data_IF_953413087460
#
_entry.id   IF_953413087460
#
_cell.length_a   1.000
_cell.length_b   1.000
_cell.length_c   1.000
_cell.angle_alpha   90.00
_cell.angle_beta   90.00
_cell.angle_gamma   90.00
#
_symmetry.space_group_name_H-M   'P 1'
#
loop_
_entity.id
_entity.type
_entity.pdbx_description
1 polymer ?
#
# COMPACT_ATOMS: atom_id res chain seq x y z
N UNK A 1 -14.88 -17.77 1.79
CA UNK A 1 -15.24 -16.48 2.06
C UNK A 1 -16.25 -16.51 2.58
N UNK A 2 -16.73 -15.66 3.20
CA UNK A 2 -17.89 -14.90 3.89
C UNK A 2 -18.13 -13.49 4.18
N UNK A 3 -19.52 -13.24 3.76
CA UNK A 3 -19.84 -11.97 4.12
C UNK A 3 -20.35 -11.30 5.45
N UNK A 4 -20.06 -9.83 5.45
CA UNK A 4 -20.37 -8.97 6.04
C UNK A 4 -20.44 -7.57 5.60
N UNK A 5 -21.64 -7.08 5.26
CA UNK A 5 -21.70 -5.97 4.00
C UNK A 5 -21.23 -4.56 5.17
N UNK A 6 -20.53 -3.58 4.68
CA UNK A 6 -20.18 -2.60 5.38
C UNK A 6 -21.37 -1.64 4.66
N UNK A 7 -22.21 -0.71 5.21
CA UNK A 7 -22.98 0.18 4.31
C UNK A 7 -22.03 1.55 3.65
N UNK A 8 -21.24 1.71 4.16
CA UNK A 8 -20.15 2.66 3.63
C UNK A 8 -19.78 2.43 2.36
N UNK A 9 -20.25 2.63 1.13
CA UNK A 9 -19.92 3.08 -0.01
C UNK A 9 -20.90 3.72 -0.99
N UNK A 10 -20.64 3.98 -2.34
CA UNK A 10 -20.96 4.64 -3.07
C UNK A 10 -22.04 4.00 -3.71
N UNK A 11 -23.40 3.91 -3.85
CA UNK A 11 -24.25 3.19 -5.20
C UNK A 11 -23.95 2.93 -6.03
N UNK A 12 -22.95 4.09 -6.84
CA UNK A 12 -22.57 4.14 -8.50
C UNK A 12 -21.52 2.97 -8.57
N UNK A 13 -22.41 2.34 -9.10
CA UNK A 13 -21.45 1.26 -10.02
C UNK A 13 -20.43 1.62 -10.80
N UNK A 14 -19.06 0.96 -10.60
CA UNK A 14 -18.01 1.39 -11.80
C UNK A 14 -18.16 -0.06 -13.10
N UNK A 15 -17.49 0.34 -13.75
CA UNK A 15 -17.39 -0.36 -14.46
C UNK A 15 -16.16 -1.63 -14.41
N UNK A 16 -15.77 -2.55 -15.03
CA UNK A 16 -14.39 -3.62 -14.30
C UNK A 16 -13.35 -2.62 -15.18
N UNK A 17 -13.36 -2.02 -15.49
CA UNK A 17 -12.30 -1.77 -16.75
C UNK A 17 -11.57 -0.16 -15.88
N UNK A 18 -12.78 -0.04 -14.95
CA UNK A 18 -12.25 1.41 -14.23
C UNK A 18 -11.70 0.67 -13.04
N UNK A 19 -11.70 -0.64 -12.54
CA UNK A 19 -10.53 -1.22 -10.99
C UNK A 19 -8.97 -1.14 -11.86
N UNK A 20 -8.38 -0.46 -11.53
CA UNK A 20 -7.27 -0.09 -11.60
C UNK A 20 -5.92 -0.76 -10.88
N UNK A 21 -6.38 -0.84 -9.50
CA UNK A 21 -6.00 -0.41 -8.52
C UNK A 21 -5.73 -1.46 -7.54
N UNK A 22 -4.95 -2.20 -6.85
CA UNK A 22 -5.37 -2.63 -5.33
C UNK A 22 -4.53 -1.76 -4.22
N UNK A 23 -5.37 -1.45 -2.64
CA UNK A 23 -4.40 -0.95 -1.80
C UNK A 23 -4.60 -1.80 -0.34
N UNK A 24 -3.41 -2.00 -0.34
CA UNK A 24 -3.49 -2.64 1.04
C UNK A 24 -3.19 -2.27 1.94
N UNK A 25 -4.11 -2.42 3.04
CA UNK A 25 -4.16 -1.49 4.67
C UNK A 25 -4.08 -2.28 5.97
N UNK A 26 -3.44 -1.80 7.13
CA UNK A 26 -4.08 -2.81 8.10
C UNK A 26 -5.04 -2.19 8.66
N UNK A 27 -5.61 -2.86 9.33
CA UNK A 27 -6.85 -2.12 10.47
C UNK A 27 -6.32 -0.89 11.57
N UNK A 28 -5.40 -1.39 12.41
CA UNK A 28 -4.98 -0.56 13.24
C UNK A 28 -6.19 0.19 14.12
N UNK A 29 -6.87 -1.50 14.51
CA UNK A 29 -7.32 -2.04 16.00
C UNK A 29 -6.86 -2.95 16.24
N UNK A 30 -7.08 -2.68 17.77
CA UNK A 30 -6.38 -3.95 18.53
C UNK A 30 -7.12 -5.07 18.62
N UNK A 31 -8.70 -5.54 17.98
CA UNK A 31 -9.04 -6.28 17.50
C UNK A 31 -9.81 -6.91 15.89
N UNK A 32 -9.73 -8.07 15.98
CA UNK A 32 -11.12 -8.23 14.69
C UNK A 32 -12.60 -7.49 14.57
N UNK A 33 -12.61 -7.51 16.61
CA UNK A 33 -14.17 -7.42 16.60
C UNK A 33 -14.54 -5.51 16.52
N UNK A 34 -13.64 -4.93 17.09
CA UNK A 34 -13.02 -3.70 16.84
C UNK A 34 -13.19 -3.07 15.12
N UNK A 35 -12.22 -4.01 14.70
CA UNK A 35 -11.85 -3.62 13.01
C UNK A 35 -13.24 -3.66 12.20
N UNK A 36 -14.12 -4.91 12.81
CA UNK A 36 -15.26 -5.29 11.67
C UNK A 36 -16.68 -3.93 12.15
N UNK A 37 -16.87 -3.56 13.55
CA UNK A 37 -17.92 -2.84 14.14
C UNK A 37 -17.38 -1.44 13.71
N UNK A 38 -16.06 -1.63 13.55
CA UNK A 38 -15.58 0.24 12.81
C UNK A 38 -15.83 -0.10 11.09
N UNK A 39 -15.82 -0.53 10.74
CA UNK A 39 -15.88 -1.04 9.19
C UNK A 39 -17.06 -1.20 8.86
N UNK A 40 -18.35 -1.44 9.58
CA UNK A 40 -19.44 -1.56 9.60
C UNK A 40 -20.49 -0.26 10.34
N UNK A 41 -20.16 0.18 10.67
CA UNK A 41 -21.04 1.56 11.13
C UNK A 41 -20.54 2.91 10.66
N UNK A 42 -21.83 3.11 10.25
CA UNK A 42 -22.09 3.88 9.18
C UNK A 42 -21.75 5.68 9.60
N UNK A 43 -22.00 5.54 11.05
CA UNK A 43 -21.46 6.94 10.99
C UNK A 43 -19.03 6.96 11.17
N UNK A 44 -18.80 5.94 11.39
CA UNK A 44 -17.60 5.72 10.78
C UNK A 44 -17.10 6.64 9.56
N UNK A 45 -17.41 6.25 8.68
CA UNK A 45 -17.45 6.91 7.03
C UNK A 45 -16.40 6.26 6.70
N UNK A 46 -16.03 5.16 6.88
CA UNK A 46 -14.78 4.00 6.52
C UNK A 46 -15.44 2.83 5.80
N UNK A 47 -14.52 2.18 4.84
CA UNK A 47 -15.01 1.27 4.55
C UNK A 47 -13.87 -0.02 3.91
N UNK A 48 -14.16 -1.20 3.34
CA UNK A 48 -13.04 -2.31 2.34
C UNK A 48 -13.95 -3.21 1.88
N UNK A 49 -13.18 -3.36 0.31
CA UNK A 49 -13.98 -4.45 -0.27
C UNK A 49 -13.35 -5.81 0.03
N UNK A 50 -12.15 -6.10 1.07
CA UNK A 50 -12.03 -7.48 1.54
C UNK A 50 -11.31 -7.11 2.86
N UNK A 51 -11.76 -8.02 3.82
CA UNK A 51 -10.96 -8.08 5.60
C UNK A 51 -10.80 -8.99 5.73
N UNK A 52 -8.72 -9.22 5.75
CA UNK A 52 -8.51 -10.51 6.53
C UNK A 52 -8.17 -10.44 7.74
N UNK A 53 -8.82 -11.51 8.51
CA UNK A 53 -8.96 -11.54 10.02
C UNK A 53 -7.99 -12.01 10.40
N UNK A 54 -7.60 -12.26 11.54
CA UNK A 54 -6.16 -12.64 12.41
C UNK A 54 -6.07 -14.05 12.04
N UNK A 55 -7.05 -14.45 12.31
CA UNK A 55 -6.94 -16.15 11.83
C UNK A 55 -6.91 -16.43 9.44
N UNK A 56 -7.02 -15.05 9.04
CA UNK A 56 -6.73 -15.51 7.96
C UNK A 56 -8.10 -15.82 7.30
N UNK A 57 -9.15 -15.65 7.71
CA UNK A 57 -10.64 -15.68 7.14
C UNK A 57 -10.34 -14.48 6.28
N UNK A 58 -11.19 -14.40 5.10
CA UNK A 58 -11.15 -13.59 4.01
C UNK A 58 -12.99 -12.88 4.24
N UNK A 59 -13.39 -11.84 4.34
CA UNK A 59 -14.66 -11.14 4.88
C UNK A 59 -14.85 -10.38 3.34
N UNK A 60 -16.11 -10.12 2.90
CA UNK A 60 -16.39 -9.72 1.93
C UNK A 60 -17.05 -8.33 2.29
N UNK A 61 -17.14 -7.08 2.55
CA UNK A 61 -17.49 -6.11 3.22
C UNK A 61 -18.10 -5.14 2.18
N UNK A 62 -17.52 -4.75 1.13
CA UNK A 62 -18.31 -4.08 -0.05
C UNK A 62 -17.77 -5.30 -1.26
N UNK A 63 -19.02 -5.29 -2.46
CA UNK A 63 -18.85 -6.04 -3.53
C UNK A 63 -17.94 -5.06 -4.31
N UNK A 64 -16.58 -5.93 -5.40
CA UNK A 64 -15.63 -5.27 -6.10
C UNK A 64 -16.34 -3.84 -7.08
N UNK A 65 -16.96 -3.86 -7.49
CA UNK A 65 -18.17 -2.90 -8.64
C UNK A 65 -18.65 -1.49 -7.79
N UNK A 66 -18.28 -1.97 -6.42
CA UNK A 66 -19.23 -0.43 -5.61
C UNK A 66 -18.28 0.14 -5.53
N UNK A 67 -17.88 1.49 -4.92
CA UNK A 67 -16.59 1.93 -4.16
C UNK A 67 -16.80 2.15 -3.06
N UNK A 68 -16.00 0.94 -2.29
CA UNK A 68 -15.83 1.34 -0.63
C UNK A 68 -15.12 2.48 -0.74
N UNK A 69 -14.83 3.29 0.72
CA UNK A 69 -14.38 4.34 1.28
C UNK A 69 -13.19 3.77 2.32
N UNK A 70 -12.07 3.65 1.70
CA UNK A 70 -10.66 2.98 1.82
C UNK A 70 -9.33 3.68 1.58
N UNK A 71 -8.96 4.33 0.55
CA UNK A 71 -8.19 5.11 0.32
C UNK A 71 -8.63 7.09 0.85
N UNK A 72 -9.72 7.15 1.26
CA UNK A 72 -9.52 8.65 1.69
C UNK A 72 -9.05 9.79 0.68
N UNK A 73 -8.45 11.11 1.70
CA UNK A 73 -7.56 11.79 0.34
C UNK A 73 -6.30 11.34 0.25
N UNK A 74 -6.33 10.98 -1.25
CA UNK A 74 -5.44 10.23 -1.77
C UNK A 74 -4.59 10.63 -3.38
N UNK A 75 -3.07 10.41 -3.37
CA UNK A 75 -3.31 10.64 -4.93
C UNK A 75 -1.77 10.08 -5.34
N UNK A 76 -1.78 9.08 -6.43
CA UNK A 76 -1.20 8.60 -7.11
C UNK A 76 -0.93 8.48 -8.63
N UNK A 77 0.35 9.28 -9.15
CA UNK A 77 0.64 9.60 -10.64
C UNK A 77 -0.86 10.79 -10.97
N UNK A 78 -1.32 10.63 -12.11
CA UNK A 78 -2.46 12.32 -12.16
C UNK A 78 -3.81 11.66 -11.51
N UNK A 79 -3.67 10.91 -10.50
CA UNK A 79 -5.01 10.47 -9.97
C UNK A 79 -5.31 10.98 -8.69
N UNK A 80 -6.14 12.00 -8.02
CA UNK A 80 -6.91 12.05 -6.72
C UNK A 80 -7.64 11.13 -6.60
N UNK A 81 -8.04 10.89 -4.99
CA UNK A 81 -8.89 9.56 -4.86
C UNK A 81 -9.54 8.56 -5.63
N UNK A 82 -8.15 7.94 -5.00
CA UNK A 82 -8.05 6.21 -5.21
C UNK A 82 -9.30 5.37 -5.21
N UNK A 83 -10.25 5.68 -4.33
CA UNK A 83 -11.67 4.96 -4.33
C UNK A 83 -12.01 4.32 -5.33
N UNK A 84 -12.29 5.22 -6.37
CA UNK A 84 -13.07 5.03 -7.66
C UNK A 84 -12.43 4.11 -8.21
N UNK A 85 -11.21 3.77 -8.70
CA UNK A 85 -10.29 3.36 -9.08
C UNK A 85 -9.78 1.70 -8.52
N UNK A 86 -9.99 1.63 -7.16
CA UNK A 86 -9.39 0.62 -6.47
C UNK A 86 -9.77 -0.16 -5.95
N UNK A 87 -9.38 -1.72 -5.41
CA UNK A 87 -9.97 -2.81 -4.50
C UNK A 87 -9.23 -2.21 -3.08
N UNK A 88 -9.40 -1.92 -1.77
CA UNK A 88 -8.95 -1.76 -0.40
C UNK A 88 -9.44 -3.17 0.23
N UNK A 89 -8.08 -3.61 0.66
CA UNK A 89 -7.70 -4.67 1.02
C UNK A 89 -7.45 -4.32 2.36
N UNK A 90 -7.99 -4.68 3.69
CA UNK A 90 -7.40 -4.42 4.83
C UNK A 90 -7.44 -5.27 5.57
N UNK A 91 -5.99 -5.68 6.34
CA UNK A 91 -5.67 -6.86 7.18
C UNK A 91 -5.47 -6.68 8.56
N UNK A 92 -6.20 -7.25 9.48
CA UNK A 92 -6.16 -7.46 11.18
C UNK A 92 -4.59 -7.33 11.26
N UNK A 93 -4.29 -6.37 11.99
CA UNK A 93 -3.16 -5.72 12.55
C UNK A 93 -3.50 -4.82 13.70
N UNK A 94 -2.91 -4.67 14.83
CA UNK A 94 -2.91 -3.45 15.70
C UNK A 94 -2.57 -1.88 15.44
N UNK A 95 -1.16 -2.17 14.03
CA UNK A 95 -0.88 -1.09 13.41
C UNK A 95 0.14 -0.03 14.58
N UNK A 96 0.58 0.97 14.15
CA UNK A 96 2.02 1.79 14.87
C UNK A 96 0.82 2.08 16.06
N UNK A 97 0.03 2.23 15.97
CA UNK A 97 -0.29 3.14 17.59
C UNK A 97 -0.82 1.80 18.63
N UNK A 98 -1.00 0.68 18.56
CA UNK A 98 -1.42 -0.74 19.37
C UNK A 98 -0.40 -1.87 19.12
N UNK A 99 0.70 -1.40 18.80
CA UNK A 99 1.44 -2.87 18.64
C UNK A 99 1.76 -3.34 17.72
N UNK A 100 2.25 -2.49 16.48
CA UNK A 100 2.49 -2.93 15.33
C UNK A 100 3.86 -3.76 15.30
N UNK A 101 2.63 -5.78 14.55
CA UNK A 101 3.24 -6.65 14.86
C UNK A 101 3.57 -7.48 13.07
N UNK A 102 4.15 -8.28 12.97
CA UNK A 102 4.12 -8.78 11.67
C UNK A 102 2.86 -9.71 11.51
N UNK A 103 2.53 -9.80 10.17
CA UNK A 103 1.21 -10.08 9.38
C UNK A 103 1.67 -11.81 9.93
N UNK A 104 0.71 -12.23 10.15
CA UNK A 104 0.63 -14.07 10.20
C UNK A 104 0.67 -15.18 8.66
N UNK A 105 1.03 -16.36 8.58
CA UNK A 105 1.05 -17.00 7.85
C UNK A 105 -0.37 -17.16 6.95
N UNK A 106 -1.12 -16.88 8.29
CA UNK A 106 -2.58 -17.49 7.53
C UNK A 106 -3.22 -16.00 7.02
N UNK A 107 -2.67 -14.88 7.67
CA UNK A 107 -3.51 -13.77 6.81
C UNK A 107 -2.51 -13.60 5.35
N UNK A 108 -1.05 -13.74 5.41
CA UNK A 108 -0.12 -13.65 3.88
C UNK A 108 -1.43 -15.16 3.13
N UNK A 109 -1.23 -16.00 3.43
CA UNK A 109 -1.77 -17.16 2.44
C UNK A 109 -3.07 -16.71 1.87
N UNK A 110 -4.21 -16.17 2.90
CA UNK A 110 -5.44 -15.48 1.99
C UNK A 110 -5.35 -14.20 1.53
N UNK A 111 -4.14 -13.60 1.84
CA UNK A 111 -3.83 -12.33 0.91
C UNK A 111 -3.39 -12.46 -0.34
N UNK A 112 -2.22 -13.87 -0.33
CA UNK A 112 -2.20 -13.87 -1.69
C UNK A 112 -2.97 -14.36 -2.65
N UNK A 113 -3.96 -15.42 -2.19
CA UNK A 113 -5.37 -15.97 -3.18
C UNK A 113 -5.97 -14.94 -3.48
N UNK A 114 -6.05 -13.69 -2.68
CA UNK A 114 -7.30 -12.74 -3.14
C UNK A 114 -6.08 -11.76 -4.12
N UNK A 115 -5.22 -11.45 -4.07
CA UNK A 115 -4.05 -10.61 -5.03
C UNK A 115 -4.40 -11.41 -5.88
N UNK A 116 -3.80 -12.69 -6.15
CA UNK A 116 -4.08 -13.38 -7.76
C UNK A 116 -5.27 -13.00 -7.95
N UNK A 117 -6.31 -13.71 -7.84
CA UNK A 117 -7.49 -13.73 -8.19
C UNK A 117 -8.02 -11.94 -8.67
N UNK A 118 -8.27 -11.14 -8.06
CA UNK A 118 -7.94 -9.85 -8.14
C UNK A 118 -7.05 -9.02 -9.57
N UNK A 119 -5.99 -9.58 -9.51
CA UNK A 119 -5.05 -9.04 -10.06
C UNK A 119 -5.47 -9.53 -11.79
N UNK A 120 -5.89 -11.27 -11.95
CA UNK A 120 -6.01 -12.24 -13.11
C UNK A 120 -7.64 -11.67 -13.26
N UNK A 121 -8.86 -11.40 -12.39
CA UNK A 121 -9.68 -10.52 -12.74
C UNK A 121 -9.84 -9.21 -13.79
N UNK A 122 -9.21 -8.34 -12.81
CA UNK A 122 -9.32 -7.02 -13.55
C UNK A 122 -7.88 -6.97 -14.40
N UNK A 123 -7.31 -7.58 -14.78
CA UNK A 123 -5.94 -7.35 -15.49
C UNK A 123 -5.12 -5.83 -14.89
N UNK A 124 -5.09 -6.22 -13.21
CA UNK A 124 -4.23 -5.13 -12.59
C UNK A 124 -2.46 -5.13 -12.60
N UNK A 125 -2.08 -4.36 -13.59
CA UNK A 125 -0.62 -4.00 -13.57
C UNK A 125 0.30 -4.14 -12.02
N UNK A 126 1.27 -5.06 -11.99
CA UNK A 126 1.48 -5.47 -10.21
C UNK A 126 2.37 -4.00 -9.94
N UNK A 127 2.60 -2.97 -10.92
CA UNK A 127 3.12 -1.62 -10.27
C UNK A 127 1.99 -0.69 -9.96
N UNK A 128 0.39 -1.28 -10.31
CA UNK A 128 -0.82 -0.61 -9.13
C UNK A 128 -1.42 -1.55 -8.01
N UNK A 129 -0.21 -2.54 -7.46
CA UNK A 129 -0.49 -3.38 -6.11
C UNK A 129 0.35 -1.75 -5.10
N UNK A 130 -0.47 -1.18 -4.09
CA UNK A 130 0.17 0.20 -3.88
C UNK A 130 -0.13 -0.61 -2.48
N UNK A 131 0.62 -0.09 -1.37
CA UNK A 131 -0.10 0.41 0.31
C UNK A 131 -0.47 1.96 0.42
N UNK A 132 -1.10 1.49 1.48
CA UNK A 132 -2.51 2.99 1.44
C UNK A 132 -0.97 4.34 1.86
N UNK A 133 0.17 3.94 2.34
CA UNK A 133 1.45 4.95 2.70
C UNK A 133 1.79 5.72 1.21
N UNK A 134 1.57 4.74 0.23
CA UNK A 134 2.47 5.16 -0.79
C UNK A 134 1.15 6.28 -1.99
N UNK A 135 0.01 6.30 -1.16
CA UNK A 135 -1.04 6.99 -2.16
C UNK A 135 -1.41 7.61 -1.22
N UNK A 136 -0.97 8.48 0.00
CA UNK A 136 -1.49 9.14 1.46
C UNK A 136 0.04 9.45 2.20
N UNK A 137 0.86 10.22 1.22
CA UNK A 137 2.00 10.52 2.00
C UNK A 137 2.32 10.64 3.76
N UNK A 138 1.63 11.59 3.39
CA UNK A 138 1.52 12.39 5.26
C UNK A 138 0.67 12.29 6.01
N UNK A 139 0.30 11.35 6.27
CA UNK A 139 -1.25 10.54 6.90
C UNK A 139 -1.45 9.39 7.29
N UNK A 140 -0.69 8.45 6.31
CA UNK A 140 -1.03 6.75 6.54
C UNK A 140 0.30 6.14 6.46
N UNK A 141 0.61 4.96 7.43
CA UNK A 141 1.75 4.41 7.40
C UNK A 141 1.50 2.81 6.80
N UNK A 142 0.11 2.57 6.74
CA UNK A 142 -0.40 1.22 6.85
C UNK A 142 0.14 0.80 5.17
N UNK A 143 0.47 -0.39 4.83
CA UNK A 143 0.53 -1.72 5.67
C UNK A 143 1.78 -1.54 6.89
N UNK A 144 2.90 -0.75 6.34
CA UNK A 144 4.05 -0.60 7.26
C UNK A 144 5.02 -1.22 6.82
N UNK A 145 6.48 -1.30 7.41
CA UNK A 145 7.61 -1.92 7.24
C UNK A 145 7.50 -3.40 7.39
N UNK A 146 6.67 -3.79 8.04
CA UNK A 146 6.23 -5.15 8.54
C UNK A 146 5.76 -5.81 7.19
N UNK A 147 5.58 -5.52 6.40
CA UNK A 147 4.51 -5.87 5.31
C UNK A 147 5.42 -6.64 4.85
N UNK A 148 5.54 -8.19 3.63
CA UNK A 148 6.92 -8.47 3.12
C UNK A 148 6.59 -7.90 1.63
N UNK A 149 6.61 -6.96 0.95
CA UNK A 149 6.44 -6.87 -0.03
C UNK A 149 7.42 -7.23 -1.58
N UNK A 150 8.79 -7.96 -0.88
CA UNK A 150 9.59 -8.41 -1.47
C UNK A 150 9.60 -10.19 -1.35
N UNK A 151 8.76 -10.56 -0.65
CA UNK A 151 7.80 -11.94 -0.52
C UNK A 151 6.65 -12.36 -1.69
N UNK A 152 5.98 -11.25 -1.42
CA UNK A 152 5.37 -10.97 -2.72
C UNK A 152 5.31 -10.59 -4.07
N UNK A 153 6.53 -10.11 -4.33
CA UNK A 153 6.97 -9.90 -5.48
C UNK A 153 7.58 -10.83 -6.43
N UNK A 154 8.39 -11.66 -5.25
CA UNK A 154 8.91 -13.14 -5.44
C UNK A 154 7.63 -14.42 -6.63
N UNK A 155 6.30 -14.17 -6.11
CA UNK A 155 5.44 -14.45 -5.91
C UNK A 155 4.26 -14.03 -7.39
N UNK A 156 4.75 -12.57 -7.99
CA UNK A 156 4.59 -11.67 -8.94
C UNK A 156 2.99 -11.34 -8.61
N UNK A 157 3.08 -10.60 -7.34
CA UNK A 157 1.92 -10.15 -7.13
C UNK A 157 1.67 -8.73 -6.78
N UNK A 158 3.30 -8.47 -6.71
CA UNK A 158 3.37 -7.02 -6.81
C UNK A 158 4.40 -6.17 -7.45
N UNK A 159 5.60 -5.34 -7.61
CA UNK A 159 6.41 -5.14 -7.86
C UNK A 159 7.84 -4.86 -6.70
N UNK A 160 8.85 -5.08 -7.16
CA UNK A 160 10.20 -5.09 -6.35
C UNK A 160 11.43 -4.67 -7.07
N UNK A 161 12.41 -4.25 -6.49
CA UNK A 161 13.74 -4.33 -7.33
C UNK A 161 14.63 -4.92 -7.71
N UNK A 162 15.23 -5.63 -8.62
CA UNK A 162 16.03 -6.50 -8.76
C UNK A 162 17.23 -6.80 -8.30
N UNK A 163 17.76 -5.42 -7.41
CA UNK A 163 19.46 -5.36 -7.27
C UNK A 163 19.36 -6.43 -5.97
N UNK A 164 20.68 -6.73 -5.68
CA UNK A 164 20.83 -7.45 -4.91
C UNK A 164 21.15 -6.94 -3.46
N UNK A 165 20.60 -7.46 -2.53
CA UNK A 165 20.71 -6.72 -1.17
C UNK A 165 22.22 -6.41 -0.42
N UNK A 166 23.38 -7.40 -0.30
CA UNK A 166 24.25 -7.46 -0.34
C UNK A 166 25.10 -6.92 -0.87
N UNK A 167 24.69 -6.37 -2.11
CA UNK A 167 25.50 -4.92 -2.80
C UNK A 167 25.36 -3.89 -2.22
N UNK A 168 23.68 -3.69 -2.33
CA UNK A 168 23.23 -2.69 -1.70
C UNK A 168 23.10 -2.28 -0.37
N UNK A 169 23.64 -2.74 0.50
CA UNK A 169 23.92 -2.56 1.79
C UNK A 169 25.54 -1.57 1.91
N UNK A 170 26.16 -1.70 0.47
CA UNK A 170 27.72 -1.52 0.76
C UNK A 170 27.29 0.06 0.60
N UNK A 171 26.23 1.14 0.23
CA UNK A 171 25.55 2.31 -0.79
C UNK A 171 24.65 2.86 0.47
N UNK A 172 24.60 2.18 1.71
CA UNK A 172 23.42 2.48 2.68
C UNK A 172 24.40 3.55 3.50
N UNK A 173 23.82 4.16 3.63
CA UNK A 173 24.24 6.16 4.21
C UNK A 173 25.38 6.66 4.13
N UNK A 174 25.69 6.11 2.51
CA UNK A 174 26.59 6.74 1.24
C UNK A 174 25.98 8.17 1.04
N UNK A 175 26.53 9.64 1.41
CA UNK A 175 25.98 10.90 0.61
C UNK A 175 25.96 10.57 -0.70
N UNK A 176 24.58 10.79 -1.12
CA UNK A 176 24.61 11.49 -2.67
C UNK A 176 24.54 13.07 -2.60
N UNK A 177 25.35 13.38 -4.51
CA UNK A 177 25.40 14.56 -4.82
C UNK A 177 24.25 15.02 -5.09
N UNK A 178 24.02 16.50 -5.12
CA UNK A 178 22.51 17.45 -5.22
C UNK A 178 21.88 16.78 -6.93
N UNK A 179 22.67 16.57 -7.50
CA UNK A 179 21.96 16.24 -8.87
C UNK A 179 21.31 14.46 -8.90
N UNK A 180 21.82 14.24 -8.14
CA UNK A 180 21.29 12.48 -7.70
C UNK A 180 20.42 12.55 -6.75
N UNK A 181 20.10 13.75 -5.59
CA UNK A 181 18.72 13.98 -4.68
C UNK A 181 17.41 14.31 -5.99
N UNK A 182 17.79 14.97 -7.23
CA UNK A 182 17.25 15.76 -7.56
C UNK A 182 16.61 14.87 -8.66
N UNK A 183 17.63 13.46 -8.84
CA UNK A 183 17.27 12.41 -9.94
C UNK A 183 16.52 11.53 -9.31
N UNK A 184 16.22 11.47 -7.69
CA UNK A 184 15.97 10.48 -6.92
C UNK A 184 13.80 11.18 -6.66
N UNK A 185 13.98 12.24 -6.72
CA UNK A 185 12.76 12.84 -6.85
C UNK A 185 11.91 12.42 -8.13
N UNK A 186 12.90 12.77 -9.28
CA UNK A 186 12.40 13.05 -10.64
C UNK A 186 11.76 11.10 -10.85
N UNK A 187 12.31 10.08 -10.35
CA UNK A 187 12.11 8.90 -10.34
C UNK A 187 10.45 8.82 -9.24
N UNK A 188 10.59 8.91 -8.25
CA UNK A 188 9.80 8.84 -7.53
C UNK A 188 8.72 9.34 -8.51
N UNK A 189 8.43 10.41 -8.74
CA UNK A 189 7.34 10.46 -9.69
C UNK A 189 7.13 10.09 -10.85
N UNK A 190 7.76 9.76 -11.69
CA UNK A 190 7.57 8.54 -12.44
C UNK A 190 7.22 6.94 -12.05
N UNK A 191 7.49 6.76 -11.00
CA UNK A 191 7.08 5.32 -9.99
C UNK A 191 5.43 5.80 -10.06
N UNK A 192 5.26 6.89 -9.24
CA UNK A 192 3.60 7.54 -8.87
C UNK A 192 3.64 8.54 -7.69
N UNK A 193 4.59 8.55 -6.82
CA UNK A 193 4.36 9.36 -5.90
C UNK A 193 4.15 10.81 -6.14
N UNK A 194 3.57 11.42 -5.37
CA UNK A 194 2.65 12.43 -4.96
C UNK A 194 4.43 13.59 -4.75
N UNK A 195 5.39 14.24 -5.56
CA UNK A 195 5.97 14.88 -5.36
C UNK A 195 6.19 16.31 -5.58
N UNK A 196 4.80 16.73 -5.97
CA UNK A 196 4.23 18.40 -6.28
C UNK A 196 4.46 19.37 -5.19
N UNK A 197 4.80 19.15 -3.93
CA UNK A 197 5.14 20.15 -2.85
C UNK A 197 6.69 19.07 -1.98
N UNK A 198 7.41 18.67 -2.69
CA UNK A 198 8.57 18.35 -1.87
C UNK A 198 9.20 19.29 -0.65
N UNK A 199 9.05 20.29 -1.36
CA UNK A 199 9.36 21.12 0.14
C UNK A 199 8.91 20.72 1.29
N UNK A 200 7.96 20.95 1.18
CA UNK A 200 7.01 20.51 2.59
C UNK A 200 7.09 19.18 2.99
N UNK A 201 6.44 18.15 2.13
CA UNK A 201 6.47 16.66 2.03
C UNK A 201 7.50 15.92 1.74
N UNK A 202 9.06 16.72 1.95
CA UNK A 202 10.05 15.55 2.15
C UNK A 202 10.55 14.73 2.34
N UNK A 203 10.29 14.08 3.85
CA UNK A 203 9.82 13.40 4.98
C UNK A 203 9.09 12.16 4.70
N UNK A 204 7.95 13.00 4.57
CA UNK A 204 6.93 11.80 4.25
C UNK A 204 6.86 11.20 3.16
N UNK A 205 7.38 11.87 1.63
CA UNK A 205 8.16 10.89 0.35
C UNK A 205 8.94 10.06 0.27
N UNK A 206 9.77 10.38 1.18
CA UNK A 206 11.03 9.65 1.62
C UNK A 206 10.72 8.30 2.15
N UNK A 207 10.48 8.48 3.69
CA UNK A 207 9.53 7.51 4.39
C UNK A 207 8.56 6.76 3.51
N UNK A 208 7.75 7.11 3.13
CA UNK A 208 6.94 5.89 2.63
C UNK A 208 7.87 5.43 1.25
N UNK A 209 8.34 5.62 0.32
CA UNK A 209 9.26 5.08 -0.42
C UNK A 209 10.39 3.99 0.88
N UNK A 210 10.90 4.36 1.93
CA UNK A 210 11.60 3.78 2.41
C UNK A 210 10.85 2.32 3.17
N UNK A 211 9.55 2.90 3.48
CA UNK A 211 8.84 1.33 3.91
C UNK A 211 8.50 0.78 3.00
N UNK A 212 7.85 0.91 1.69
CA UNK A 212 8.17 -0.34 0.63
C UNK A 212 9.52 -0.88 0.04
N UNK A 213 10.38 -0.30 -0.15
CA UNK A 213 11.46 -0.18 -0.83
C UNK A 213 12.54 -0.52 0.22
N UNK A 214 12.82 -0.07 1.04
CA UNK A 214 14.00 -0.65 2.09
C UNK A 214 12.97 -0.40 3.54
N UNK A 215 12.43 -1.59 3.89
CA UNK A 215 11.80 -1.53 5.51
C UNK A 215 12.85 -1.46 6.50
N UNK A 216 14.42 -1.48 6.36
CA UNK A 216 14.89 -1.94 7.03
C UNK A 216 15.68 -0.70 7.94
N UNK A 217 15.32 0.71 6.82
CA UNK A 217 16.20 1.39 7.47
C UNK A 217 15.03 3.06 6.78
N UNK A 218 14.07 3.40 7.98
CA UNK A 218 13.06 4.32 7.77
C UNK A 218 13.90 5.44 8.76
N UNK A 219 14.49 6.30 7.77
CA UNK A 219 15.14 7.48 8.45
C UNK A 219 14.85 9.03 7.42
N UNK A 220 13.96 8.95 6.81
CA UNK A 220 13.79 10.24 6.30
C UNK A 220 14.98 11.01 5.12
N UNK A 221 16.57 10.14 5.03
CA UNK A 221 17.47 11.00 4.35
C UNK A 221 17.44 9.72 3.04
N UNK A 222 18.21 10.48 2.33
CA UNK A 222 18.29 9.92 0.76
C UNK A 222 19.73 9.61 0.80
N UNK A 223 20.18 8.43 0.40
CA UNK A 223 21.61 7.66 0.27
C UNK A 223 21.55 7.30 -0.82
N UNK A 224 22.91 6.60 -1.16
CA UNK A 224 23.03 6.37 -2.44
C UNK A 224 22.34 4.65 -2.46
N UNK A 225 21.84 4.17 -2.29
CA UNK A 225 21.24 3.02 -2.06
C UNK A 225 19.87 3.12 -2.07
N UNK A 226 19.15 4.09 -1.70
CA UNK A 226 17.15 5.06 -1.84
C UNK A 226 17.94 5.33 -3.55
N UNK A 227 18.62 6.01 -3.62
CA UNK A 227 19.00 6.49 -5.41
C UNK A 227 18.90 5.06 -6.38
N UNK A 228 19.83 4.16 -6.21
CA UNK A 228 19.93 3.14 -6.73
C UNK A 228 18.47 2.48 -6.71
N UNK A 229 17.95 2.15 -5.88
CA UNK A 229 16.41 1.61 -5.95
C UNK A 229 15.79 1.94 -6.39
N UNK A 230 15.65 3.68 -6.02
CA UNK A 230 14.78 4.79 -7.47
C UNK A 230 15.06 4.14 -8.93
N UNK A 231 15.81 4.35 -9.16
CA UNK A 231 16.49 4.05 -10.74
C UNK A 231 16.25 2.50 -10.99
N UNK A 232 16.67 1.64 -10.28
CA UNK A 232 16.08 0.16 -11.36
C UNK A 232 14.66 0.33 -10.88
N UNK A 233 13.62 0.70 -10.30
CA UNK A 233 12.11 0.83 -10.69
C UNK A 233 11.67 1.31 -11.52
N UNK A 234 12.43 1.99 -12.54
CA UNK A 234 12.03 3.25 -13.49
C UNK A 234 12.47 2.45 -14.97
N UNK A 235 13.88 1.87 -14.50
CA UNK A 235 14.32 0.77 -15.58
C UNK A 235 13.46 -0.58 -15.98
#
# INVERSE_FOLDING_TARGET
>A
LSFNYSPNFNLRKRRPNDVKYIIIHYTGMRSDKESLERLTDIKSSVSCHYYINEKGKIIVMVPDLYIAWHAGKSKWKKLNSLNEHSIGIEISNPGHEYGYKKFSNKQLFSLKKILRFLIERYQINLKNVLGHSDIALTRKKDPGEKFPWRDLSKKKLCIWHTLKENKLMKFRNKKISPIKEKLFFKNLNKIGYDTSNIIKNRKYVINAFHRRFRPELINSNIDEESYLISKNLIS
#
